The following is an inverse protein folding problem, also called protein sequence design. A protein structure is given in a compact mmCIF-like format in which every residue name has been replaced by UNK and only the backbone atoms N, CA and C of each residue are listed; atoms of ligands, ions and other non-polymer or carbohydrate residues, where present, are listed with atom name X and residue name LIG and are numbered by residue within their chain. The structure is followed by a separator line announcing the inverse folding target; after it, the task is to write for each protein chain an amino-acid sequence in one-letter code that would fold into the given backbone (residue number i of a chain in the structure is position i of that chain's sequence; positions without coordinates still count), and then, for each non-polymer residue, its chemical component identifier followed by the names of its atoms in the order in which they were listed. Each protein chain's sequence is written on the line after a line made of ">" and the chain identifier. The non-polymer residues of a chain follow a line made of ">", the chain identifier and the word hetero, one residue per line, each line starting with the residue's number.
data_IF_905333892746
#
_entry.id   IF_905333892746
#
_cell.length_a   1.000
_cell.length_b   1.000
_cell.length_c   1.000
_cell.angle_alpha   90.00
_cell.angle_beta   90.00
_cell.angle_gamma   90.00
#
_symmetry.space_group_name_H-M   'P 1'
#
loop_
_entity.id
_entity.type
_entity.pdbx_description
1 polymer ?
#
# COMPACT_ATOMS: atom_id res chain seq x y z
N UNK A 1 -25.42 4.09 9.08
CA UNK A 1 -23.83 3.06 8.76
C UNK A 1 -23.13 3.15 10.50
N UNK A 2 -23.07 2.11 10.25
CA UNK A 2 -21.90 1.19 11.83
C UNK A 2 -20.61 1.97 11.57
N UNK A 3 -20.34 2.45 12.77
CA UNK A 3 -19.04 2.94 12.45
C UNK A 3 -17.26 2.01 12.27
N UNK A 4 -16.72 2.15 11.58
CA UNK A 4 -15.91 1.67 11.18
C UNK A 4 -15.10 1.29 12.53
N UNK A 5 -14.50 -0.31 12.75
CA UNK A 5 -14.18 -0.73 13.67
C UNK A 5 -12.90 0.10 14.45
N UNK A 6 -12.52 0.16 15.52
CA UNK A 6 -11.26 0.66 15.84
C UNK A 6 -9.95 0.16 15.42
N UNK A 7 -10.32 -1.52 14.89
CA UNK A 7 -8.54 -1.77 14.06
C UNK A 7 -8.43 -1.27 12.41
N UNK A 8 -10.04 -0.85 11.96
CA UNK A 8 -10.03 -0.01 11.03
C UNK A 8 -9.66 1.27 10.79
N UNK A 9 -10.14 2.16 11.70
CA UNK A 9 -10.02 3.71 12.17
C UNK A 9 -8.76 3.53 12.35
N UNK A 10 -7.69 2.31 12.90
CA UNK A 10 -6.34 2.40 12.98
C UNK A 10 -5.62 2.20 12.15
N UNK A 11 -5.81 1.12 11.15
CA UNK A 11 -5.08 1.52 10.02
C UNK A 11 -4.92 2.64 8.97
N UNK A 12 -6.18 3.02 8.99
CA UNK A 12 -6.18 4.28 8.34
C UNK A 12 -5.38 5.48 8.89
N UNK A 13 -5.32 5.78 10.23
CA UNK A 13 -4.53 6.46 10.32
C UNK A 13 -2.75 6.03 10.71
N UNK A 14 -2.70 5.31 10.77
CA UNK A 14 -1.07 4.78 10.83
C UNK A 14 -0.43 4.82 9.62
N UNK A 15 -1.46 4.67 8.43
CA UNK A 15 -0.54 5.14 6.91
C UNK A 15 -1.20 6.27 6.59
N UNK A 16 -1.74 7.16 7.15
CA UNK A 16 -2.11 8.35 7.40
C UNK A 16 -0.63 9.11 7.71
N UNK A 17 -0.43 8.45 8.82
CA UNK A 17 0.61 9.33 9.62
C UNK A 17 1.90 8.80 9.01
N UNK A 18 1.89 7.59 8.29
CA UNK A 18 3.35 7.28 7.78
C UNK A 18 3.35 8.40 6.42
N UNK A 19 2.54 8.84 5.87
CA UNK A 19 2.23 10.08 5.33
C UNK A 19 2.87 11.34 5.62
N UNK A 20 2.47 11.66 6.87
CA UNK A 20 2.53 13.23 7.25
C UNK A 20 4.14 13.15 7.65
N UNK A 21 4.68 12.09 8.18
CA UNK A 21 5.99 11.59 8.70
C UNK A 21 7.27 11.09 8.01
N UNK A 22 6.73 11.08 7.10
CA UNK A 22 7.79 10.21 6.00
C UNK A 22 8.38 11.23 4.61
N UNK A 23 9.37 12.00 5.18
CA UNK A 23 9.22 13.57 3.78
C UNK A 23 9.62 13.00 2.49
N UNK A 24 8.91 13.45 1.65
CA UNK A 24 8.89 13.15 -0.28
C UNK A 24 7.56 12.14 -0.12
N UNK A 25 6.75 11.78 0.44
CA UNK A 25 6.12 10.86 0.48
C UNK A 25 4.56 11.60 0.39
N UNK A 26 3.95 11.65 -1.06
CA UNK A 26 2.79 12.26 -1.40
C UNK A 26 1.27 11.93 -0.79
N UNK A 27 1.35 10.47 -1.11
CA UNK A 27 0.11 9.49 -0.59
C UNK A 27 0.58 7.62 -0.51
N UNK A 28 -0.09 7.51 -0.17
CA UNK A 28 -0.04 5.63 0.03
C UNK A 28 -1.54 4.73 0.20
N UNK A 29 -1.80 3.69 -0.57
CA UNK A 29 -3.02 2.77 0.07
C UNK A 29 -1.99 1.48 0.28
N UNK A 30 -3.04 0.49 0.64
CA UNK A 30 -3.66 -0.76 1.20
C UNK A 30 -4.29 -1.14 -0.13
N UNK A 31 -3.47 -2.61 -0.68
CA UNK A 31 -4.23 -2.89 -1.57
C UNK A 31 -4.57 -4.82 -0.70
N UNK A 32 -5.51 -4.91 -1.10
CA UNK A 32 -5.58 -6.87 -0.99
C UNK A 32 -5.39 -7.38 -2.35
N UNK A 33 -4.56 -8.81 -1.58
CA UNK A 33 -3.98 -9.81 -2.85
C UNK A 33 -4.96 -9.75 -3.31
N UNK A 34 -6.49 -9.59 -4.27
CA UNK A 34 -7.39 -9.83 -5.07
C UNK A 34 -7.34 -8.23 -5.68
N UNK A 35 -6.72 -7.50 -5.68
CA UNK A 35 -5.92 -6.39 -6.07
C UNK A 35 -7.00 -5.31 -5.52
N UNK A 36 -7.93 -5.13 -4.81
CA UNK A 36 -9.08 -4.14 -3.86
C UNK A 36 -8.58 -3.48 -3.35
N UNK A 37 -8.63 -2.16 -3.21
CA UNK A 37 -8.51 -0.83 -1.98
C UNK A 37 -8.98 -1.70 -1.00
N UNK A 38 -7.86 -1.34 0.15
CA UNK A 38 -8.61 -1.46 1.68
C UNK A 38 -8.49 -0.45 2.31
N UNK A 39 -7.06 0.92 2.38
CA UNK A 39 -7.12 1.50 3.14
C UNK A 39 -6.45 3.02 2.13
N UNK A 40 -6.21 4.01 2.34
CA UNK A 40 -5.79 5.37 1.79
C UNK A 40 -5.38 5.87 2.62
N UNK A 41 -4.22 6.80 2.68
CA UNK A 41 -3.97 7.85 3.44
C UNK A 41 -5.09 8.84 2.98
N UNK A 42 -5.22 10.06 4.53
CA UNK A 42 -6.56 11.03 4.30
C UNK A 42 -5.70 12.08 3.04
N UNK A 43 -6.88 12.87 2.80
CA UNK A 43 -6.52 13.77 1.80
C UNK A 43 -6.34 13.47 0.19
N UNK A 44 -6.06 11.89 0.06
CA UNK A 44 -5.92 11.45 -1.11
C UNK A 44 -7.41 10.86 -1.96
N UNK A 45 -7.85 11.68 -2.90
CA UNK A 45 -8.67 11.11 -3.96
C UNK A 45 -9.07 9.41 -3.96
N UNK A 46 -10.32 9.52 -3.99
CA UNK A 46 -10.67 7.90 -3.64
C UNK A 46 -10.90 7.18 -5.28
N UNK A 47 -10.74 8.00 -6.40
CA UNK A 47 -10.85 7.57 -7.47
C UNK A 47 -9.30 7.18 -7.68
N UNK A 48 -9.02 8.27 -7.66
CA UNK A 48 -7.03 8.09 -7.96
C UNK A 48 -6.29 7.00 -6.80
N UNK A 49 -7.28 6.66 -5.97
CA UNK A 49 -7.05 5.72 -4.73
C UNK A 49 -7.63 4.22 -5.92
N UNK A 50 -8.39 4.34 -5.60
CA UNK A 50 -8.37 3.00 -6.41
C UNK A 50 -8.24 2.64 -8.07
N UNK A 51 -7.24 3.94 -8.74
CA UNK A 51 -6.50 3.84 -10.08
C UNK A 51 -5.29 3.15 -8.96
N UNK A 52 -4.85 3.96 -8.32
CA UNK A 52 -3.31 3.02 -7.75
C UNK A 52 -3.77 1.77 -7.24
N UNK A 53 -4.59 1.67 -6.96
CA UNK A 53 -4.92 -0.51 -6.48
C UNK A 53 -4.57 -0.86 -7.43
N UNK A 54 -5.59 -0.69 -8.62
CA UNK A 54 -5.15 -1.56 -10.05
C UNK A 54 -4.13 -1.72 -10.23
N UNK A 55 -3.38 -0.62 -10.67
CA UNK A 55 -2.03 -0.40 -11.11
C UNK A 55 -1.13 -0.92 -10.17
N UNK A 56 -1.02 -1.16 -8.86
CA UNK A 56 -0.08 -1.62 -7.73
C UNK A 56 -0.41 -3.78 -8.15
N UNK A 57 -1.59 -3.67 -8.06
CA UNK A 57 -2.02 -5.24 -8.36
C UNK A 57 -1.95 -6.10 -9.51
N UNK A 58 -1.71 -5.00 -10.90
CA UNK A 58 -0.83 -5.26 -12.39
C UNK A 58 0.57 -5.29 -12.13
N UNK A 59 0.60 -4.62 -11.52
CA UNK A 59 2.62 -4.28 -11.18
C UNK A 59 3.05 -5.62 -9.92
N UNK A 60 2.40 -6.11 -9.34
CA UNK A 60 2.48 -7.41 -8.07
C UNK A 60 2.22 -8.50 -9.05
N UNK A 61 1.44 -8.19 -9.78
CA UNK A 61 1.60 -9.80 -10.67
C UNK A 61 2.27 -10.09 -12.05
N UNK A 62 2.49 -9.18 -12.07
CA UNK A 62 3.48 -8.98 -13.12
C UNK A 62 5.44 -9.08 -12.69
N UNK A 63 5.71 -8.90 -11.77
CA UNK A 63 6.87 -9.07 -11.09
C UNK A 63 6.73 -10.64 -10.48
N UNK A 64 5.67 -10.83 -9.77
CA UNK A 64 5.55 -11.95 -9.38
C UNK A 64 5.62 -13.11 -10.36
N UNK A 65 5.37 -13.26 -11.44
CA UNK A 65 5.45 -13.85 -12.79
C UNK A 65 6.80 -13.91 -13.12
N UNK A 66 7.54 -13.09 -12.87
CA UNK A 66 9.05 -12.75 -13.57
C UNK A 66 9.80 -13.28 -12.22
N UNK A 67 9.69 -12.98 -11.31
CA UNK A 67 10.17 -14.27 -9.63
C UNK A 67 10.45 -15.12 -10.26
N UNK A 68 8.81 -15.69 -10.79
CA UNK A 68 8.73 -17.40 -10.98
C UNK A 68 9.88 -18.06 -12.15
N UNK A 69 9.47 -17.22 -13.29
CA UNK A 69 9.95 -17.64 -14.49
C UNK A 69 11.98 -17.27 -14.49
N UNK A 70 12.28 -16.60 -13.33
CA UNK A 70 13.53 -16.41 -13.71
C UNK A 70 14.46 -16.98 -12.14
N UNK A 71 13.21 -17.90 -11.46
CA UNK A 71 13.99 -18.36 -10.08
C UNK A 71 14.40 -17.60 -9.23
N UNK A 72 13.93 -15.93 -9.04
CA UNK A 72 14.38 -15.10 -8.17
C UNK A 72 13.69 -15.04 -7.09
N UNK A 73 13.12 -15.75 -6.23
CA UNK A 73 12.33 -15.96 -4.81
C UNK A 73 11.66 -14.64 -4.90
N UNK A 74 11.18 -14.87 -3.41
CA UNK A 74 9.82 -13.56 -3.31
C UNK A 74 10.31 -12.07 -4.01
N UNK A 75 9.44 -11.54 -4.38
CA UNK A 75 9.34 -10.33 -4.63
C UNK A 75 9.00 -9.20 -3.36
N UNK A 76 10.16 -8.67 -2.89
CA UNK A 76 9.97 -7.94 -1.67
C UNK A 76 9.51 -6.49 -1.85
N UNK A 77 10.41 -6.04 -2.76
CA UNK A 77 9.83 -4.25 -2.96
C UNK A 77 9.79 -4.71 -5.17
N UNK A 78 9.05 -3.45 -5.36
CA UNK A 78 8.98 -2.90 -6.51
C UNK A 78 9.28 -1.12 -6.91
N UNK A 79 10.04 -0.81 -7.15
CA UNK A 79 10.61 0.66 -7.55
C UNK A 79 10.17 0.93 -9.27
N UNK A 80 9.33 2.10 -9.58
CA UNK A 80 8.98 2.52 -10.55
C UNK A 80 9.17 3.67 -10.10
N UNK A 81 10.74 4.19 -11.28
CA UNK A 81 10.67 5.75 -11.26
C UNK A 81 10.29 6.40 -12.79
N UNK A 82 9.45 7.94 -12.00
CA UNK A 82 9.05 8.41 -13.39
C UNK A 82 9.27 9.95 -13.28
N UNK A 83 9.40 10.28 -14.36
CA UNK A 83 10.04 11.88 -14.24
C UNK A 83 9.80 13.00 -13.10
N UNK A 84 8.79 12.92 -12.76
CA UNK A 84 8.00 13.39 -11.94
C UNK A 84 7.90 12.68 -10.68
N UNK A 85 8.40 11.90 -10.02
CA UNK A 85 8.03 11.12 -8.82
C UNK A 85 8.54 9.66 -9.59
N UNK A 86 8.32 8.75 -8.08
CA UNK A 86 8.31 7.66 -7.91
C UNK A 86 6.71 6.96 -7.22
N UNK A 87 6.57 5.87 -7.90
CA UNK A 87 5.81 4.03 -6.96
C UNK A 87 6.92 3.18 -6.49
N UNK A 88 6.60 3.09 -5.54
CA UNK A 88 6.79 1.91 -4.75
C UNK A 88 5.95 1.00 -4.08
N UNK A 89 6.15 -0.25 -4.57
CA UNK A 89 5.40 -1.37 -4.08
C UNK A 89 5.81 -2.35 -3.33
N UNK A 90 5.31 -2.59 -1.87
CA UNK A 90 6.07 -3.56 -0.72
C UNK A 90 4.76 -4.19 -0.38
N UNK A 91 5.54 -6.05 -0.38
CA UNK A 91 4.50 -6.39 0.27
C UNK A 91 3.92 -7.37 1.60
N UNK A 92 2.79 -7.36 2.17
CA UNK A 92 2.85 -7.61 3.29
C UNK A 92 2.62 -8.77 3.98
N UNK A 93 2.70 -9.44 5.11
CA UNK A 93 2.49 -10.58 5.18
C UNK A 93 1.70 -11.82 5.06
N UNK A 94 0.16 -10.95 4.85
CA UNK A 94 -1.19 -11.46 4.58
C UNK A 94 -1.59 -11.54 3.21
N UNK A 95 -0.24 -11.31 2.51
CA UNK A 95 -0.71 -11.34 0.89
C UNK A 95 -1.23 -9.59 0.69
N UNK A 96 -1.45 -8.79 1.24
CA UNK A 96 -1.89 -7.51 0.77
C UNK A 96 -0.41 -6.57 0.14
N UNK A 97 -0.45 -5.74 0.22
CA UNK A 97 0.52 -4.70 -1.00
C UNK A 97 0.56 -3.37 0.08
N UNK A 98 1.37 -2.61 0.08
CA UNK A 98 1.60 -1.00 0.00
C UNK A 98 2.01 -0.48 -0.93
N UNK A 99 1.31 0.49 -1.35
CA UNK A 99 1.47 1.21 -2.37
C UNK A 99 1.73 2.34 -1.75
N UNK A 100 2.99 3.22 -2.60
CA UNK A 100 3.30 4.52 -1.95
C UNK A 100 3.84 5.29 -3.55
N UNK A 101 2.81 6.88 -3.66
CA UNK A 101 3.53 7.68 -4.41
C UNK A 101 4.71 8.75 -3.69
N UNK A 102 5.76 8.94 -4.43
CA UNK A 102 6.87 10.07 -3.72
C UNK A 102 7.17 11.16 -4.60
N UNK A 103 7.47 12.07 -4.34
CA UNK A 103 8.54 13.22 -4.85
C UNK A 103 9.69 12.49 -5.57
N UNK A 104 10.02 13.25 -6.80
CA UNK A 104 11.44 13.17 -7.62
C UNK A 104 12.49 13.07 -6.53
N UNK A 105 12.42 14.06 -5.49
CA UNK A 105 13.62 14.48 -5.10
C UNK A 105 13.58 13.81 -3.67
N UNK A 106 13.00 12.77 -3.27
CA UNK A 106 12.51 11.97 -2.59
C UNK A 106 13.77 11.14 -1.78
N UNK A 107 13.71 10.72 -0.22
CA UNK A 107 15.17 10.11 0.23
C UNK A 107 14.54 8.44 -0.06
N UNK A 108 14.98 7.96 -1.28
CA UNK A 108 14.73 6.41 -1.51
C UNK A 108 14.74 5.30 -0.61
N UNK A 109 15.96 5.57 0.11
CA UNK A 109 16.47 4.79 1.16
C UNK A 109 15.52 4.65 2.57
N UNK A 110 15.31 5.93 2.82
CA UNK A 110 14.39 6.47 3.83
C UNK A 110 12.73 5.76 3.79
N UNK A 111 12.20 6.52 2.39
CA UNK A 111 11.33 5.86 1.90
C UNK A 111 10.81 4.46 2.19
N UNK A 112 11.98 3.57 2.12
CA UNK A 112 11.80 2.17 1.76
C UNK A 112 12.34 1.45 3.26
N UNK A 113 13.06 2.34 3.99
CA UNK A 113 12.80 2.37 5.73
C UNK A 113 11.66 2.22 6.85
N UNK A 114 10.74 3.02 6.15
CA UNK A 114 9.67 3.36 6.68
C UNK A 114 8.62 2.81 6.18
N UNK A 115 8.54 2.17 5.22
CA UNK A 115 7.38 1.52 4.48
C UNK A 115 7.97 -0.34 5.11
N UNK A 116 9.38 -0.40 5.69
CA UNK A 116 9.41 -1.86 6.14
C UNK A 116 9.12 -1.77 7.71
N UNK A 117 9.23 -0.67 8.45
CA UNK A 117 8.31 -0.72 9.74
C UNK A 117 6.91 -0.87 9.21
N UNK A 118 6.23 0.21 8.66
CA UNK A 118 5.14 0.35 8.13
C UNK A 118 4.07 -0.84 8.03
N UNK A 119 4.53 -1.72 7.02
CA UNK A 119 4.47 -3.34 7.06
C UNK A 119 4.18 -4.34 7.43
N UNK A 120 5.38 -3.99 8.67
CA UNK A 120 5.50 -5.25 9.66
C UNK A 120 4.36 -4.70 10.70
N UNK A 121 3.77 -3.82 11.30
CA UNK A 121 3.12 -2.78 11.76
C UNK A 121 1.66 -3.37 11.20
N UNK A 122 1.23 -3.08 9.84
CA UNK A 122 -0.45 -3.58 9.28
C UNK A 122 0.14 -4.39 9.19
N UNK A 123 0.97 -5.66 8.35
CA UNK A 123 0.65 -6.98 8.86
C UNK A 123 0.00 -7.54 10.38
N UNK A 124 0.13 -6.91 11.22
CA UNK A 124 0.08 -7.79 13.10
C UNK A 124 -1.35 -7.39 12.94
N UNK A 125 -1.95 -6.21 11.92
CA UNK A 125 -3.83 -5.57 12.16
C UNK A 125 -4.56 -6.52 11.45
N UNK A 126 -3.96 -6.57 9.87
CA UNK A 126 -4.84 -6.85 8.60
C UNK A 126 -5.29 -8.09 9.03
N UNK A 127 -6.13 -8.66 9.30
CA UNK A 127 -6.92 -9.96 9.66
C UNK A 127 -8.10 -10.18 8.77
N UNK A 128 -8.30 -11.26 8.22
CA UNK A 128 -8.83 -11.83 7.13
C UNK A 128 -10.64 -10.90 7.50
N UNK A 129 -11.07 -11.41 8.63
CA UNK A 129 -12.58 -10.36 8.92
C UNK A 129 -12.21 -8.54 8.82
N UNK A 130 -11.03 -7.69 9.05
CA UNK A 130 -10.72 -6.74 8.86
C UNK A 130 -10.49 -6.24 7.49
N UNK A 131 -10.68 -7.04 6.80
CA UNK A 131 -10.07 -6.72 4.98
C UNK A 131 -11.17 -6.57 4.56
N UNK A 132 -12.20 -7.57 5.26
CA UNK A 132 -13.75 -7.79 5.01
C UNK A 132 -14.48 -6.29 5.30
N UNK A 133 -14.47 -5.63 6.35
CA UNK A 133 -14.71 -4.67 6.69
C UNK A 133 -14.42 -3.56 6.07
N UNK A 134 -13.37 -2.82 5.95
CA UNK A 134 -12.71 -2.11 5.18
C UNK A 134 -13.42 -2.27 3.34
N UNK A 135 -13.05 -3.60 2.75
CA UNK A 135 -13.36 -3.60 1.77
C UNK A 135 -14.99 -3.15 1.59
N UNK A 136 -15.92 -3.68 2.61
CA UNK A 136 -17.08 -3.37 2.48
C UNK A 136 -17.51 -1.79 3.16
N UNK A 137 -16.57 -1.46 3.68
CA UNK A 137 -16.68 0.71 4.10
C UNK A 137 -16.41 1.67 2.76
N UNK A 138 -15.43 0.78 2.26
CA UNK A 138 -15.49 1.42 0.82
C UNK A 138 -16.43 1.13 -0.40
N UNK A 139 -17.45 0.46 -0.29
CA UNK A 139 -18.25 0.58 -1.24
C UNK A 139 -19.63 1.00 -0.84
N UNK A 140 -19.89 1.19 0.10
CA UNK A 140 -21.06 1.85 1.06
C UNK A 140 -20.85 3.75 1.46
#
# INVERSE_FOLDING_TARGET
>A
MSPMSQAAQNLNWLITNFVDNTPGVSHTVVVSADGLLLAMSEGFPRDRADQLAAVASGLTSLTAGASRIFEGGAVNQTVVEMERGFLFIMSVSDGSSLAVLAHPEADIGLIGYEMALLVDRAGTVLTPDLRAELQGSLLN
#
